data_IF_501998520021
#
_entry.id   IF_501998520021
#
_cell.length_a   1.000
_cell.length_b   1.000
_cell.length_c   1.000
_cell.angle_alpha   90.00
_cell.angle_beta   90.00
_cell.angle_gamma   90.00
#
_symmetry.space_group_name_H-M   'P 1'
#
loop_
_entity.id
_entity.type
_entity.pdbx_description
1 polymer ?
#
# COMPACT_ATOMS: atom_id res chain seq x y z
N UNK A 1 17.55 -7.24 16.34
CA UNK A 1 17.59 -6.67 14.94
C UNK A 1 17.83 -7.79 14.18
N UNK A 2 17.22 -8.59 13.18
CA UNK A 2 17.62 -10.15 12.60
C UNK A 2 18.77 -9.30 11.50
N UNK A 3 19.97 -10.31 11.64
CA UNK A 3 20.80 -9.92 10.86
C UNK A 3 20.24 -10.69 9.62
N UNK A 4 20.55 -9.93 8.32
CA UNK A 4 20.20 -9.93 7.11
C UNK A 4 21.75 -11.03 6.76
N UNK A 5 21.39 -12.40 6.48
CA UNK A 5 22.48 -13.39 5.80
C UNK A 5 22.75 -13.07 4.24
N UNK A 6 21.74 -12.53 3.29
CA UNK A 6 21.91 -12.52 2.15
C UNK A 6 21.44 -11.08 1.61
N UNK A 7 22.14 -10.41 0.74
CA UNK A 7 21.78 -8.83 0.17
C UNK A 7 21.65 -9.31 -1.45
N UNK A 8 20.89 -9.12 -1.61
CA UNK A 8 20.50 -8.95 -3.37
C UNK A 8 20.98 -7.32 -4.09
N UNK A 9 21.91 -7.41 -4.88
CA UNK A 9 22.49 -6.09 -5.49
C UNK A 9 21.21 -5.95 -6.91
N UNK A 10 20.67 -4.97 -6.93
CA UNK A 10 20.21 -4.56 -8.24
C UNK A 10 20.57 -3.33 -8.80
N UNK A 11 21.00 -3.22 -10.23
CA UNK A 11 21.71 -2.12 -10.86
C UNK A 11 20.54 -1.75 -11.75
N UNK A 12 19.91 -0.58 -11.54
CA UNK A 12 19.17 0.22 -12.33
C UNK A 12 19.69 0.73 -13.62
N UNK A 13 18.56 0.86 -14.91
CA UNK A 13 18.89 1.58 -16.35
C UNK A 13 20.05 2.53 -15.82
N UNK A 14 19.81 3.38 -14.87
CA UNK A 14 20.20 4.82 -14.70
C UNK A 14 21.32 4.72 -14.06
N UNK A 15 21.76 3.07 -13.88
CA UNK A 15 23.62 3.56 -13.42
C UNK A 15 23.68 3.44 -12.16
N UNK A 16 22.49 3.29 -10.98
CA UNK A 16 22.27 3.69 -9.57
C UNK A 16 21.92 1.83 -9.62
N UNK A 17 22.53 1.73 -8.12
CA UNK A 17 22.98 0.37 -7.56
C UNK A 17 21.89 0.16 -5.52
N UNK A 18 21.04 -0.40 -5.82
CA UNK A 18 20.09 -0.96 -4.50
C UNK A 18 20.95 -2.06 -4.05
N UNK A 19 20.95 -1.78 -2.57
CA UNK A 19 21.42 -3.54 -1.91
C UNK A 19 20.00 -3.63 -1.38
N UNK A 20 19.29 -4.61 -1.50
CA UNK A 20 17.84 -4.95 -1.27
C UNK A 20 18.28 -6.44 -0.24
N UNK A 21 17.99 -6.09 1.27
CA UNK A 21 18.16 -7.00 2.04
C UNK A 21 17.43 -8.64 1.92
N UNK A 22 17.48 -9.58 1.84
CA UNK A 22 16.57 -10.67 1.76
C UNK A 22 16.56 -11.47 3.05
N UNK A 23 15.02 -11.76 3.26
CA UNK A 23 14.20 -12.33 3.91
C UNK A 23 14.39 -14.19 4.08
N UNK A 24 14.86 -14.77 4.47
CA UNK A 24 14.74 -16.52 4.15
C UNK A 24 14.25 -17.23 5.42
N UNK A 25 12.63 -17.44 5.08
CA UNK A 25 11.78 -18.30 5.84
C UNK A 25 11.92 -19.54 5.78
N UNK A 26 12.02 -20.37 6.61
CA UNK A 26 11.09 -21.95 5.96
C UNK A 26 9.83 -22.30 7.38
N UNK A 27 8.68 -22.73 6.08
CA UNK A 27 7.54 -22.73 6.22
C UNK A 27 6.72 -24.34 6.62
N UNK A 28 6.29 -24.87 7.30
CA UNK A 28 5.58 -25.97 7.47
C UNK A 28 4.23 -25.96 6.19
N UNK A 29 3.77 -24.81 5.90
CA UNK A 29 2.63 -24.10 4.75
C UNK A 29 2.92 -24.28 3.79
N UNK A 30 4.21 -24.23 3.19
CA UNK A 30 4.91 -24.06 2.22
C UNK A 30 4.91 -25.16 1.24
N UNK A 31 4.47 -25.60 0.03
CA UNK A 31 4.76 -26.59 -0.56
C UNK A 31 5.86 -26.51 -1.89
N UNK A 32 6.12 -25.29 -2.04
CA UNK A 32 7.02 -24.45 -3.10
C UNK A 32 8.16 -23.46 -2.13
N UNK A 33 9.14 -23.12 -3.48
CA UNK A 33 9.67 -22.33 -2.88
C UNK A 33 9.25 -20.94 -3.52
N UNK A 34 8.81 -19.59 -2.84
CA UNK A 34 8.11 -18.89 -3.25
C UNK A 34 9.29 -17.34 -2.56
N UNK A 35 9.36 -16.49 -4.09
CA UNK A 35 9.87 -15.10 -3.94
C UNK A 35 8.73 -14.08 -3.81
N UNK A 36 9.23 -13.27 -3.25
CA UNK A 36 7.57 -12.17 -2.69
C UNK A 36 8.76 -11.17 -2.31
N UNK A 37 8.98 -9.91 -3.22
CA UNK A 37 9.48 -8.60 -3.38
C UNK A 37 8.58 -7.48 -2.64
N UNK A 38 8.78 -7.46 -1.13
CA UNK A 38 8.22 -6.50 -0.21
C UNK A 38 8.57 -4.74 -1.31
N UNK A 39 8.00 -4.58 -1.78
CA UNK A 39 8.91 -3.39 -1.99
C UNK A 39 8.12 -2.12 -1.53
N UNK A 40 7.09 -1.69 -0.61
CA UNK A 40 7.26 -1.32 0.45
C UNK A 40 7.85 -1.03 1.84
N UNK A 41 8.66 -2.27 2.07
CA UNK A 41 9.77 -2.32 3.09
C UNK A 41 11.03 -2.31 2.66
N UNK A 42 11.24 -2.52 0.93
CA UNK A 42 12.76 -2.92 0.51
C UNK A 42 13.33 -4.26 1.08
N UNK A 43 12.64 -5.17 0.99
CA UNK A 43 12.89 -6.60 1.14
C UNK A 43 12.26 -7.74 0.63
N UNK A 44 13.23 -8.67 -0.07
CA UNK A 44 12.71 -9.74 -0.76
C UNK A 44 12.98 -11.04 0.55
N UNK A 45 11.38 -11.80 0.59
CA UNK A 45 10.95 -12.38 1.55
C UNK A 45 11.06 -13.74 0.27
N UNK A 46 12.08 -14.41 0.98
CA UNK A 46 12.09 -16.09 0.38
C UNK A 46 11.39 -17.19 1.19
N UNK A 47 10.29 -17.89 1.23
CA UNK A 47 9.70 -18.43 1.89
C UNK A 47 10.13 -20.19 1.25
N UNK A 48 10.16 -21.32 1.92
CA UNK A 48 10.70 -22.18 1.12
C UNK A 48 9.85 -23.64 1.89
N UNK A 49 9.87 -24.92 1.56
CA UNK A 49 9.45 -26.05 2.61
C UNK A 49 10.27 -26.11 3.45
N UNK A 50 9.70 -26.96 4.99
CA UNK A 50 10.99 -27.15 5.90
C UNK A 50 12.10 -28.12 5.85
N UNK A 51 11.56 -28.97 3.88
CA UNK A 51 12.66 -30.65 3.92
C UNK A 51 13.37 -29.67 2.29
N UNK A 52 13.23 -28.80 1.87
CA UNK A 52 14.43 -27.95 1.27
C UNK A 52 15.58 -27.27 1.60
N UNK A 53 16.58 -27.88 1.20
CA UNK A 53 17.69 -27.16 1.65
C UNK A 53 18.00 -25.70 1.55
N UNK A 54 18.13 -24.77 2.61
CA UNK A 54 19.03 -23.40 2.17
C UNK A 54 19.36 -23.22 1.23
N UNK A 55 20.43 -23.90 0.77
CA UNK A 55 21.12 -23.54 -0.43
C UNK A 55 19.82 -23.56 -1.83
N UNK A 56 19.50 -24.59 -1.80
CA UNK A 56 18.61 -24.88 -2.64
C UNK A 56 17.80 -23.35 -2.38
N UNK A 57 17.34 -23.16 -1.62
CA UNK A 57 16.23 -21.72 -1.75
C UNK A 57 17.11 -20.58 -2.18
N UNK A 58 18.44 -20.58 -2.31
CA UNK A 58 19.52 -18.88 -2.82
C UNK A 58 19.52 -19.55 -4.22
N UNK A 59 19.65 -20.79 -4.16
CA UNK A 59 20.01 -21.29 -5.67
C UNK A 59 18.68 -20.58 -6.76
N UNK A 60 17.77 -21.03 -6.07
CA UNK A 60 16.83 -20.71 -6.79
C UNK A 60 16.33 -18.72 -6.91
N UNK A 61 16.37 -18.28 -5.38
CA UNK A 61 16.68 -16.75 -5.96
C UNK A 61 17.71 -15.98 -7.11
N UNK A 62 18.97 -16.33 -7.08
CA UNK A 62 19.70 -16.28 -8.63
C UNK A 62 19.01 -16.64 -9.56
N UNK A 63 18.58 -18.01 -9.86
CA UNK A 63 18.04 -18.37 -10.93
C UNK A 63 16.99 -17.49 -11.36
N UNK A 64 16.33 -16.46 -10.17
CA UNK A 64 15.51 -15.53 -10.99
C UNK A 64 15.86 -14.02 -10.46
N UNK A 65 17.00 -14.22 -10.54
CA UNK A 65 17.67 -13.11 -10.48
C UNK A 65 17.06 -11.51 -11.36
N UNK A 66 16.67 -11.69 -12.24
CA UNK A 66 16.68 -10.67 -13.65
C UNK A 66 14.78 -10.45 -13.72
N UNK A 67 14.19 -11.47 -13.10
CA UNK A 67 12.90 -11.66 -12.50
C UNK A 67 12.53 -10.31 -11.38
N UNK A 68 13.11 -11.16 -10.79
CA UNK A 68 13.26 -10.34 -9.25
C UNK A 68 13.65 -8.42 -9.67
N UNK A 69 14.64 -8.02 -10.27
CA UNK A 69 15.03 -6.69 -10.43
C UNK A 69 13.72 -6.16 -11.61
N UNK A 70 13.57 -6.53 -12.54
CA UNK A 70 12.65 -6.42 -12.88
C UNK A 70 11.01 -6.30 -12.52
N UNK A 71 10.73 -6.62 -11.15
CA UNK A 71 9.48 -6.51 -9.83
C UNK A 71 10.15 -5.23 -9.86
N UNK A 72 11.08 -4.81 -9.06
CA UNK A 72 11.57 -3.71 -8.36
C UNK A 72 11.37 -2.47 -9.04
N UNK A 73 12.38 -2.35 -10.41
CA UNK A 73 11.85 -1.36 -11.37
C UNK A 73 10.60 -0.99 -11.35
N UNK A 74 9.40 -2.07 -11.47
CA UNK A 74 8.18 -1.44 -10.88
C UNK A 74 7.19 -0.92 -10.50
N UNK A 75 8.27 -0.55 -9.01
CA UNK A 75 7.75 0.58 -8.20
C UNK A 75 7.20 1.46 -8.12
N UNK A 76 6.10 2.13 -8.52
CA UNK A 76 5.67 3.55 -8.42
C UNK A 76 6.38 4.11 -7.66
N UNK A 77 7.00 5.09 -7.50
CA UNK A 77 7.50 6.16 -7.26
C UNK A 77 6.67 6.85 -5.81
N UNK A 78 6.71 6.60 -4.65
CA UNK A 78 5.96 6.55 -3.51
C UNK A 78 5.54 8.58 -3.88
N UNK A 79 4.34 9.43 -4.43
CA UNK A 79 3.91 10.53 -4.14
C UNK A 79 4.16 10.71 -2.79
N UNK A 80 5.47 11.50 -2.20
CA UNK A 80 5.36 12.08 -0.53
C UNK A 80 4.34 12.71 -0.68
N UNK A 81 3.52 12.62 0.32
CA UNK A 81 2.35 13.92 0.69
C UNK A 81 3.32 15.05 1.33
N UNK A 82 3.82 16.42 1.07
CA UNK A 82 3.94 17.03 1.54
C UNK A 82 3.29 18.60 1.00
N UNK A 83 3.79 19.85 0.97
CA UNK A 83 3.18 20.80 0.85
C UNK A 83 3.17 20.95 -0.59
N UNK A 84 2.59 21.68 -1.22
CA UNK A 84 2.40 21.70 -2.61
C UNK A 84 2.16 20.71 -3.64
N UNK A 85 2.42 19.68 -2.92
CA UNK A 85 2.22 18.42 -4.12
C UNK A 85 0.32 18.20 -4.61
N UNK A 86 0.31 17.92 -5.97
CA UNK A 86 -0.97 18.09 -6.51
C UNK A 86 -1.10 16.21 -6.13
N UNK A 87 -2.11 15.59 -5.73
CA UNK A 87 -2.85 14.59 -5.47
C UNK A 87 -4.17 14.49 -6.14
N UNK A 88 -4.77 13.29 -7.06
CA UNK A 88 -5.81 12.94 -7.19
C UNK A 88 -6.82 12.18 -6.59
N UNK A 89 -8.04 12.63 -5.21
CA UNK A 89 -8.53 11.89 -4.59
C UNK A 89 -9.76 11.98 -4.83
N UNK A 90 -10.51 11.02 -4.53
CA UNK A 90 -12.05 10.60 -4.74
C UNK A 90 -12.41 10.81 -6.62
N UNK A 91 -11.65 10.88 -7.68
CA UNK A 91 -11.44 11.15 -8.90
C UNK A 91 -11.65 12.68 -9.09
N UNK A 92 -10.73 13.53 -7.91
CA UNK A 92 -10.81 15.36 -8.44
C UNK A 92 -9.37 15.52 -7.81
N UNK A 93 -8.39 16.71 -8.42
CA UNK A 93 -7.27 17.10 -8.40
C UNK A 93 -7.42 17.99 -7.52
N UNK A 94 -6.57 17.77 -6.54
CA UNK A 94 -6.03 18.58 -5.00
C UNK A 94 -5.11 19.23 -5.07
N UNK A 95 -4.61 20.35 -4.33
CA UNK A 95 -3.36 20.67 -4.27
C UNK A 95 -3.40 21.10 -2.27
N UNK A 96 -2.43 20.26 -1.77
CA UNK A 96 -2.05 20.10 -0.84
C UNK A 96 -1.45 21.39 -0.47
N UNK A 97 -1.97 22.38 0.61
CA UNK A 97 -1.15 23.30 1.00
C UNK A 97 -1.29 23.38 2.88
N UNK A 98 -0.05 23.68 2.96
CA UNK A 98 0.16 23.69 4.62
C UNK A 98 -0.24 25.18 5.42
N UNK A 99 -0.92 25.26 6.37
CA UNK A 99 -1.32 26.58 7.05
C UNK A 99 -0.80 26.16 8.36
N UNK A 100 0.43 26.69 9.15
CA UNK A 100 0.57 26.09 10.54
C UNK A 100 -0.67 26.77 11.73
N UNK A 101 -0.51 27.95 11.19
CA UNK A 101 -0.99 28.53 12.36
C UNK A 101 -2.59 28.62 12.36
N UNK A 102 -3.29 28.03 11.20
CA UNK A 102 -4.38 27.24 11.65
C UNK A 102 -5.27 26.77 12.49
N UNK A 103 -6.32 26.55 12.87
CA UNK A 103 -7.02 25.83 14.11
C UNK A 103 -8.20 24.61 13.63
N UNK A 104 -8.22 24.46 12.04
CA UNK A 104 -9.22 23.97 11.65
C UNK A 104 -9.17 21.93 11.33
N UNK A 105 -7.53 21.26 11.58
CA UNK A 105 -7.08 20.50 11.18
C UNK A 105 -6.89 20.11 9.68
N UNK A 106 -7.79 19.07 9.19
CA UNK A 106 -7.67 19.12 7.37
C UNK A 106 -8.79 19.40 6.98
N UNK A 107 -8.63 19.98 5.63
CA UNK A 107 -10.39 20.37 5.37
C UNK A 107 -10.31 20.71 3.74
N UNK A 108 -10.70 20.42 3.19
CA UNK A 108 -11.14 20.63 1.45
C UNK A 108 -11.66 22.09 1.05
N UNK A 109 -11.86 22.68 0.51
CA UNK A 109 -12.00 23.97 0.11
C UNK A 109 -11.70 24.59 -1.32
N UNK A 110 -12.35 24.20 -2.38
CA UNK A 110 -12.34 24.72 -3.55
C UNK A 110 -11.73 23.09 -3.93
N UNK A 111 -9.94 23.34 -5.23
CA UNK A 111 -9.43 22.34 -5.46
C UNK A 111 -8.03 22.01 -4.46
N UNK A 112 -8.31 22.56 -3.36
CA UNK A 112 -7.02 22.39 -1.58
C UNK A 112 -7.66 21.68 -0.70
N UNK A 113 -6.54 20.96 -0.49
CA UNK A 113 -6.15 19.82 0.86
C UNK A 113 -5.64 20.94 1.76
N UNK A 114 -6.28 21.92 2.92
CA UNK A 114 -5.41 22.50 3.57
C UNK A 114 -5.28 21.90 4.49
N UNK A 115 -3.87 21.98 5.41
CA UNK A 115 -3.89 21.21 6.74
C UNK A 115 -3.10 22.53 7.06
N UNK A 116 -3.49 22.49 8.60
CA UNK A 116 -3.22 23.09 9.83
C UNK A 116 -1.96 22.42 10.82
N UNK A 117 -1.37 23.39 11.15
CA UNK A 117 -0.08 22.83 12.58
C UNK A 117 1.12 22.35 11.22
N UNK A 118 2.09 22.32 12.17
CA UNK A 118 3.72 21.74 11.99
C UNK A 118 3.66 20.84 10.44
N UNK A 119 4.15 21.33 9.74
CA UNK A 119 4.80 20.68 8.64
C UNK A 119 5.32 19.33 8.62
N UNK A 120 5.99 18.80 9.73
CA UNK A 120 6.53 17.66 9.96
C UNK A 120 5.23 16.47 10.05
N UNK A 121 3.66 17.24 10.90
CA UNK A 121 2.59 16.19 10.60
C UNK A 121 1.84 16.40 9.58
N UNK A 122 2.15 16.86 8.64
CA UNK A 122 1.34 17.05 7.52
C UNK A 122 0.86 15.75 6.76
N UNK A 123 1.93 14.81 6.56
CA UNK A 123 1.51 13.52 5.72
C UNK A 123 0.50 12.99 6.55
N UNK A 124 1.06 12.87 8.15
CA UNK A 124 -0.16 11.98 8.68
C UNK A 124 -1.50 12.38 8.85
N UNK A 125 -1.62 13.53 9.46
CA UNK A 125 -2.89 14.38 9.50
C UNK A 125 -3.40 13.84 7.70
N UNK A 126 -2.72 14.12 7.00
CA UNK A 126 -3.54 14.25 5.24
C UNK A 126 -4.23 12.79 5.05
N UNK A 127 -2.88 11.69 5.50
CA UNK A 127 -3.32 10.07 6.19
C UNK A 127 -4.94 9.98 6.65
N UNK A 128 -4.60 10.66 7.65
CA UNK A 128 -5.92 10.26 8.57
C UNK A 128 -7.15 10.83 7.91
N UNK A 129 -6.95 11.94 7.67
CA UNK A 129 -8.31 13.17 6.87
C UNK A 129 -8.64 11.77 5.39
N UNK A 130 -8.06 11.29 5.03
CA UNK A 130 -7.99 10.49 3.81
C UNK A 130 -9.25 9.13 3.88
N UNK A 131 -8.54 8.40 5.24
CA UNK A 131 -9.10 7.10 5.90
C UNK A 131 -10.18 7.56 6.28
N UNK A 132 -10.37 8.58 6.86
CA UNK A 132 -12.17 9.70 6.98
C UNK A 132 -12.97 9.16 5.82
N UNK A 133 -12.43 10.40 4.96
CA UNK A 133 -12.98 10.78 3.54
C UNK A 133 -13.42 9.19 2.90
N UNK A 134 -12.40 8.66 2.79
CA UNK A 134 -12.59 7.12 1.72
C UNK A 134 -13.81 6.23 2.60
N UNK A 135 -13.61 6.20 3.98
CA UNK A 135 -14.38 5.46 4.57
C UNK A 135 -16.31 5.96 4.91
N UNK A 136 -16.27 7.27 4.56
CA UNK A 136 -17.21 8.08 4.27
C UNK A 136 -17.89 7.51 3.19
N UNK A 137 -16.70 7.64 1.39
CA UNK A 137 -17.53 7.53 0.42
C UNK A 137 -18.32 5.76 0.76
N UNK A 138 -17.06 4.80 0.74
CA UNK A 138 -17.51 3.43 0.68
C UNK A 138 -18.38 3.59 1.63
N UNK A 139 -18.88 4.07 2.54
CA UNK A 139 -20.10 3.35 3.35
C UNK A 139 -21.43 3.85 2.77
N UNK A 140 -21.13 4.38 1.90
CA UNK A 140 -22.28 5.41 1.06
C UNK A 140 -22.45 4.60 0.19
N UNK A 141 -21.65 4.38 -0.49
CA UNK A 141 -21.71 3.06 -1.78
C UNK A 141 -22.51 1.90 -1.25
N UNK A 142 -21.21 1.18 -0.55
CA UNK A 142 -21.65 -0.22 0.11
C UNK A 142 -23.62 -0.21 0.54
N UNK A 143 -23.69 0.88 1.03
CA UNK A 143 -25.26 1.06 1.42
C UNK A 143 -26.20 1.03 -0.05
N UNK A 144 -25.85 1.83 -1.13
CA UNK A 144 -26.71 1.29 -1.82
C UNK A 144 -26.48 0.72 -2.74
N UNK A 145 -25.20 -0.34 -2.64
CA UNK A 145 -24.83 -1.54 -3.55
C UNK A 145 -26.10 -2.67 -2.71
N UNK A 146 -26.05 -2.21 -1.76
CA UNK A 146 -26.74 -3.47 -0.33
C UNK A 146 -27.93 -3.46 -0.74
N UNK A 147 -29.07 -1.73 -0.65
CA UNK A 147 -30.52 -1.66 -1.24
C UNK A 147 -30.56 -2.11 -2.80
N UNK A 148 -29.51 -2.06 -3.41
CA UNK A 148 -30.09 -2.30 -4.87
C UNK A 148 -30.00 -3.95 -5.25
N UNK A 149 -29.47 -4.40 -4.37
CA UNK A 149 -29.10 -6.09 -4.81
C UNK A 149 -29.93 -7.19 -3.51
N UNK A 150 -30.29 -6.66 -2.46
CA UNK A 150 -31.21 -6.88 -1.46
C UNK A 150 -30.14 -7.83 -0.75
N UNK A 151 -29.06 -7.46 -0.57
CA UNK A 151 -27.90 -7.93 0.27
C UNK A 151 -27.25 -7.46 1.94
N UNK A 152 -26.94 -7.90 2.74
CA UNK A 152 -26.80 -7.17 3.83
C UNK A 152 -25.59 -7.08 4.09
N UNK A 153 -24.61 -5.90 4.67
CA UNK A 153 -23.25 -6.32 5.43
C UNK A 153 -23.78 -6.33 7.38
N UNK A 154 -22.63 -6.53 7.47
CA UNK A 154 -22.59 -6.55 9.37
C UNK A 154 -21.87 -5.14 9.20
N UNK A 155 -20.75 -5.04 9.09
CA UNK A 155 -19.80 -3.59 9.21
C UNK A 155 -19.12 -3.37 8.06
N UNK A 156 -18.36 -2.36 8.07
CA UNK A 156 -17.35 -2.01 7.19
C UNK A 156 -16.13 -1.22 7.84
N UNK A 157 -15.11 -1.59 7.36
CA UNK A 157 -13.87 -1.11 7.90
C UNK A 157 -12.79 -0.61 6.66
N UNK A 158 -12.18 0.26 7.17
CA UNK A 158 -10.71 0.86 6.13
C UNK A 158 -9.90 0.78 6.59
N UNK A 159 -9.03 0.10 5.91
CA UNK A 159 -7.25 -0.90 6.39
C UNK A 159 -6.47 0.05 5.85
N UNK A 160 -5.54 -0.08 5.98
CA UNK A 160 -3.94 -0.44 5.14
C UNK A 160 -3.52 -1.59 4.87
N UNK A 161 -4.15 -1.92 3.97
CA UNK A 161 -3.99 -3.35 3.50
C UNK A 161 -2.68 -3.17 2.18
N UNK A 162 -1.74 -4.25 2.14
CA UNK A 162 -0.68 -3.79 1.30
C UNK A 162 -1.24 -4.98 0.28
N UNK A 163 -2.15 -5.66 -0.05
CA UNK A 163 -2.17 -7.03 -1.30
C UNK A 163 -3.55 -6.85 -1.05
N UNK A 164 -4.91 -6.65 -0.98
CA UNK A 164 -6.04 -6.33 -1.70
C UNK A 164 -6.91 -5.46 -1.29
N UNK A 165 -7.45 -4.84 -2.49
CA UNK A 165 -8.07 -3.58 -2.42
C UNK A 165 -9.35 -3.57 -1.56
N UNK A 166 -9.92 -4.50 -1.20
CA UNK A 166 -11.58 -4.81 -0.56
C UNK A 166 -11.37 -6.92 -0.26
N UNK A 167 -11.90 -7.38 0.85
CA UNK A 167 -12.30 -8.25 1.56
C UNK A 167 -13.89 -8.19 1.84
N UNK A 168 -14.91 -9.33 1.83
CA UNK A 168 -16.10 -9.27 2.44
C UNK A 168 -15.95 -10.84 2.65
N UNK A 169 -16.32 -11.08 3.86
CA UNK A 169 -16.16 -12.21 4.72
C UNK A 169 -17.75 -12.66 4.87
N UNK A 170 -17.75 -14.04 5.44
CA UNK A 170 -18.91 -15.00 5.48
C UNK A 170 -19.64 -14.11 6.45
N UNK A 171 -19.32 -13.67 7.44
CA UNK A 171 -20.40 -12.83 8.57
C UNK A 171 -20.87 -11.44 8.44
N UNK A 172 -20.57 -11.14 7.00
CA UNK A 172 -21.10 -9.87 6.53
C UNK A 172 -20.13 -8.62 6.51
N UNK A 173 -19.21 -8.73 6.99
CA UNK A 173 -17.95 -7.61 7.43
C UNK A 173 -17.34 -7.23 6.26
N UNK A 174 -16.95 -6.12 5.63
CA UNK A 174 -16.60 -5.61 4.97
C UNK A 174 -15.08 -4.90 4.86
N UNK A 175 -13.98 -5.01 4.24
CA UNK A 175 -12.97 -4.63 4.59
C UNK A 175 -12.44 -3.45 2.99
N UNK A 176 -11.61 -2.80 3.32
CA UNK A 176 -11.64 -1.83 2.23
C UNK A 176 -9.94 -1.11 2.61
N UNK A 177 -9.16 -1.09 1.69
CA UNK A 177 -8.34 -0.45 1.29
C UNK A 177 -8.75 1.30 1.52
N UNK A 178 -7.63 1.72 2.11
CA UNK A 178 -7.97 3.55 2.17
C UNK A 178 -7.43 4.18 1.03
N UNK A 179 -6.32 3.26 0.47
CA UNK A 179 -5.48 3.55 -1.01
C UNK A 179 -6.86 3.78 -2.17
N UNK A 180 -8.01 2.77 -1.89
CA UNK A 180 -9.07 3.14 -2.93
C UNK A 180 -9.36 4.74 -3.67
N UNK A 181 -9.62 5.60 -2.03
CA UNK A 181 -9.45 6.87 -2.72
C UNK A 181 -8.51 7.18 -3.84
N UNK A 182 -7.65 6.86 -4.09
CA UNK A 182 -6.50 7.23 -5.71
C UNK A 182 -6.87 6.40 -6.52
N UNK A 183 -8.11 5.62 -6.93
CA UNK A 183 -7.71 5.28 -7.64
C UNK A 183 -9.32 5.86 -8.67
N UNK A 184 -9.66 5.36 -9.79
CA UNK A 184 -10.44 6.13 -10.49
C UNK A 184 -11.44 5.84 -9.76
N UNK A 185 -12.76 6.70 -10.24
CA UNK A 185 -14.17 6.70 -9.99
C UNK A 185 -14.92 4.79 -10.35
N UNK A 186 -14.58 4.96 -11.39
CA UNK A 186 -15.12 3.84 -12.16
C UNK A 186 -14.37 1.97 -11.24
N UNK A 187 -13.48 2.52 -10.79
CA UNK A 187 -12.60 1.14 -9.77
C UNK A 187 -13.40 1.39 -8.55
N UNK A 188 -13.95 2.49 -7.96
CA UNK A 188 -14.10 2.50 -6.42
C UNK A 188 -15.53 2.26 -6.75
N UNK A 189 -16.23 2.95 -7.53
CA UNK A 189 -17.84 2.22 -7.61
C UNK A 189 -18.46 1.01 -7.92
#
# INVERSE_FOLDING_TARGET
MKAFEYSFVVKHSDGNVDVIPVEFERSLRSKSIKITPQLAKKVIKVSYPVYVLHSRAVAFLESKKDWVAKQLEKVPKTTKICDGVKITFLGTEYKIENIPNARRGVWIEDSYIFVSGEPEFLNRRVKDFFKVEVRKYLSSKARYYANKTGKKFSKITVKDTTSRWGSCASNGSIAFSWRLGFAPLFVID
#
